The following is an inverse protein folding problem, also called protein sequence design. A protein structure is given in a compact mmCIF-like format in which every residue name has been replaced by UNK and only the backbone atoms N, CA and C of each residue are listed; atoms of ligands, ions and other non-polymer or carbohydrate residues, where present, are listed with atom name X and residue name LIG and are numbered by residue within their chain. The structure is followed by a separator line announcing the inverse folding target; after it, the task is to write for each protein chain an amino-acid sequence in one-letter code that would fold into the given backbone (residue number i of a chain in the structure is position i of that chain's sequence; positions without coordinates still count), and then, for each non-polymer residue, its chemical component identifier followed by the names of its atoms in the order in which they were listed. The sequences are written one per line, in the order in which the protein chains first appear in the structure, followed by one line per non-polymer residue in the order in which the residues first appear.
data_IF_357748114374
#
_entry.id   IF_357748114374
#
_cell.length_a   1.000
_cell.length_b   1.000
_cell.length_c   1.000
_cell.angle_alpha   90.00
_cell.angle_beta   90.00
_cell.angle_gamma   90.00
#
_symmetry.space_group_name_H-M   'P 1'
#
loop_
_entity.id
_entity.type
_entity.pdbx_description
1 polymer ?
#
# COMPACT_ATOMS: atom_id res chain seq x y z
N UNK A 1 -31.31 0.04 22.00
CA UNK A 1 -32.21 1.42 20.79
C UNK A 1 -30.75 2.20 20.84
N UNK A 2 -30.94 3.50 21.93
CA UNK A 2 -30.43 5.14 21.42
C UNK A 2 -28.99 4.62 21.39
N UNK A 3 -28.22 3.69 22.21
CA UNK A 3 -26.66 3.57 22.19
C UNK A 3 -26.65 2.58 20.63
N UNK A 4 -27.07 1.44 19.98
CA UNK A 4 -26.53 1.17 19.06
C UNK A 4 -27.03 2.13 17.69
N UNK A 5 -27.68 2.73 18.18
CA UNK A 5 -28.30 4.33 16.88
C UNK A 5 -27.09 5.33 17.09
N UNK A 6 -26.20 5.77 18.31
CA UNK A 6 -25.17 6.26 18.37
C UNK A 6 -23.96 5.77 17.85
N UNK A 7 -24.34 4.34 18.16
CA UNK A 7 -22.80 3.36 17.48
C UNK A 7 -22.88 3.85 15.96
N UNK A 8 -23.75 3.42 15.58
CA UNK A 8 -24.23 3.07 14.06
C UNK A 8 -23.69 4.76 13.49
N UNK A 9 -24.27 5.83 14.22
CA UNK A 9 -24.32 6.86 13.94
C UNK A 9 -22.88 7.22 13.62
N UNK A 10 -21.99 7.33 14.31
CA UNK A 10 -20.80 7.74 14.62
C UNK A 10 -19.76 7.22 13.67
N UNK A 11 -20.27 5.52 13.58
CA UNK A 11 -19.21 4.47 12.14
C UNK A 11 -19.36 5.34 10.89
N UNK A 12 -20.86 5.79 10.77
CA UNK A 12 -21.08 6.43 9.17
C UNK A 12 -20.52 7.39 9.23
N UNK A 13 -20.45 8.51 10.06
CA UNK A 13 -19.43 9.77 9.85
C UNK A 13 -17.86 9.70 10.07
N UNK A 14 -17.69 8.46 10.80
CA UNK A 14 -16.02 8.08 10.24
C UNK A 14 -15.68 8.06 9.18
N UNK A 15 -16.70 6.90 8.28
CA UNK A 15 -16.54 6.13 7.29
C UNK A 15 -17.02 7.48 5.65
N UNK A 16 -17.39 8.78 5.93
CA UNK A 16 -17.88 9.89 5.70
C UNK A 16 -16.59 10.10 5.55
N UNK A 17 -16.66 11.09 6.62
CA UNK A 17 -14.86 11.69 6.87
C UNK A 17 -13.82 11.21 6.61
N UNK A 18 -13.27 9.64 6.54
CA UNK A 18 -12.57 9.10 5.31
C UNK A 18 -12.62 9.43 4.09
N UNK A 19 -13.93 9.04 3.46
CA UNK A 19 -14.27 9.53 2.19
C UNK A 19 -13.42 11.01 1.63
N UNK A 20 -14.10 11.70 2.54
CA UNK A 20 -14.05 13.31 1.75
C UNK A 20 -12.37 13.68 1.90
N UNK A 21 -11.80 12.70 3.09
CA UNK A 21 -10.24 12.98 3.02
C UNK A 21 -9.82 12.33 1.70
N UNK A 22 -9.82 10.92 1.63
CA UNK A 22 -9.20 10.02 0.44
C UNK A 22 -9.56 11.17 -0.60
N UNK A 23 -10.81 11.57 -1.10
CA UNK A 23 -11.29 12.49 -2.20
C UNK A 23 -9.74 13.98 -2.35
N UNK A 24 -10.38 14.34 -1.18
CA UNK A 24 -9.32 15.69 -1.25
C UNK A 24 -7.91 15.05 -1.80
N UNK A 25 -7.58 14.19 -0.73
CA UNK A 25 -5.99 14.14 -1.44
C UNK A 25 -5.86 13.19 -2.61
N UNK A 26 -6.78 12.75 -3.23
CA UNK A 26 -6.72 12.21 -4.58
C UNK A 26 -6.42 13.70 -5.87
N UNK A 27 -7.77 14.95 -5.07
CA UNK A 27 -7.75 15.95 -6.13
C UNK A 27 -6.52 16.77 -6.04
N UNK A 28 -5.55 16.44 -4.58
CA UNK A 28 -3.92 16.72 -4.81
C UNK A 28 -3.18 16.90 -5.00
N UNK A 29 -3.30 15.47 -5.44
CA UNK A 29 -2.31 14.54 -5.91
C UNK A 29 -1.17 14.90 -6.86
N UNK A 30 -1.63 15.95 -8.03
CA UNK A 30 -1.33 16.52 -9.29
C UNK A 30 -0.49 18.09 -8.90
N UNK A 31 -0.75 18.32 -7.86
CA UNK A 31 0.36 19.55 -7.30
C UNK A 31 1.17 19.79 -6.04
N UNK A 32 1.36 18.15 -5.59
CA UNK A 32 2.30 17.96 -4.74
C UNK A 32 3.58 18.02 -5.33
N UNK A 33 4.53 18.58 -4.41
CA UNK A 33 6.42 18.23 -4.93
C UNK A 33 6.58 16.91 -5.27
N UNK A 34 6.92 16.26 -6.08
CA UNK A 34 7.88 15.07 -6.28
C UNK A 34 9.30 14.70 -5.99
N UNK A 35 9.91 15.99 -5.66
CA UNK A 35 11.36 15.79 -5.39
C UNK A 35 12.14 15.65 -4.10
N UNK A 36 11.46 15.18 -3.41
CA UNK A 36 11.98 14.34 -2.06
C UNK A 36 13.18 13.56 -2.57
N UNK A 37 13.73 13.13 -1.33
CA UNK A 37 14.88 12.03 -2.02
C UNK A 37 14.91 10.76 -0.65
N UNK A 38 14.14 9.92 -0.85
CA UNK A 38 13.19 9.00 -0.31
C UNK A 38 14.15 8.04 -0.06
N UNK A 39 14.62 8.00 1.18
CA UNK A 39 15.00 5.91 1.74
C UNK A 39 13.69 5.22 1.96
N UNK A 40 13.75 3.85 1.50
CA UNK A 40 12.77 3.26 0.63
C UNK A 40 12.85 2.20 2.47
N UNK A 41 13.97 1.75 2.98
CA UNK A 41 13.87 1.20 3.84
C UNK A 41 13.57 1.78 5.17
N UNK A 42 13.68 2.76 5.75
CA UNK A 42 13.58 3.58 6.32
C UNK A 42 11.76 3.87 6.55
N UNK A 43 11.25 4.63 5.13
CA UNK A 43 9.84 4.14 5.03
C UNK A 43 9.29 3.41 5.17
N UNK A 44 9.67 2.13 4.85
CA UNK A 44 8.96 0.61 4.68
C UNK A 44 8.37 0.61 6.40
N UNK A 45 9.96 0.66 7.28
CA UNK A 45 9.85 0.02 8.75
C UNK A 45 8.92 1.31 9.51
N UNK A 46 9.00 2.67 9.17
CA UNK A 46 7.66 3.52 9.23
C UNK A 46 6.24 3.54 9.11
N UNK A 47 6.02 2.65 8.00
CA UNK A 47 4.63 2.08 7.89
C UNK A 47 4.43 0.93 8.02
N UNK A 48 5.36 0.30 8.61
CA UNK A 48 5.14 -1.11 9.45
C UNK A 48 4.80 -1.05 10.98
N UNK A 49 5.75 -0.01 11.24
CA UNK A 49 5.04 0.26 12.81
C UNK A 49 4.18 0.79 13.33
N UNK A 50 3.69 1.41 12.33
CA UNK A 50 2.29 2.66 12.47
C UNK A 50 1.34 1.67 12.09
N UNK A 51 1.27 0.34 11.20
CA UNK A 51 0.36 -0.68 10.83
C UNK A 51 0.35 -1.98 12.24
N UNK A 52 1.44 -2.37 12.84
CA UNK A 52 1.70 -2.85 13.69
C UNK A 52 1.04 -3.33 14.68
N UNK A 53 -0.27 -2.16 15.51
CA UNK A 53 -1.43 -2.41 16.37
C UNK A 53 -2.29 -2.84 15.20
N UNK A 54 -3.08 -2.60 14.05
CA UNK A 54 -3.54 -3.39 13.45
C UNK A 54 -3.52 -4.83 12.94
N UNK A 55 -1.72 -5.09 12.65
CA UNK A 55 -1.51 -6.40 12.11
C UNK A 55 -2.11 -7.34 13.73
N UNK A 56 -1.35 -6.96 14.62
CA UNK A 56 -1.79 -7.68 16.45
C UNK A 56 -2.87 -8.10 16.18
N UNK A 57 -3.78 -6.82 16.39
CA UNK A 57 -5.38 -7.00 16.14
C UNK A 57 -5.90 -8.30 15.48
N UNK A 58 -5.59 -8.65 14.00
CA UNK A 58 -5.90 -9.47 13.02
C UNK A 58 -4.82 -10.41 13.22
N UNK A 59 -3.87 -10.44 14.24
CA UNK A 59 -3.11 -11.89 14.38
C UNK A 59 -1.87 -11.85 12.72
N UNK A 60 -1.83 -10.85 12.54
CA UNK A 60 -1.06 -11.22 11.06
C UNK A 60 0.76 -10.51 11.38
N UNK A 61 1.35 -11.14 10.76
CA UNK A 61 2.88 -11.28 11.19
C UNK A 61 3.16 -10.04 9.70
N UNK A 62 4.25 -8.89 10.02
CA UNK A 62 4.93 -7.93 9.40
C UNK A 62 6.12 -8.26 9.11
N UNK A 63 6.73 -8.48 7.92
CA UNK A 63 7.88 -8.65 7.49
C UNK A 63 8.21 -7.58 6.70
N UNK A 64 9.51 -7.19 7.01
CA UNK A 64 10.42 -5.94 6.43
C UNK A 64 11.32 -7.17 5.44
N UNK A 65 11.83 -7.53 4.23
CA UNK A 65 13.00 -8.24 3.72
C UNK A 65 13.65 -7.34 3.39
N UNK A 66 14.98 -7.31 3.80
CA UNK A 66 15.94 -6.92 3.42
C UNK A 66 16.46 -7.48 1.77
N UNK A 67 17.70 -6.75 1.00
CA UNK A 67 17.60 -7.01 -0.05
C UNK A 67 18.36 -8.66 -0.90
N UNK A 68 17.33 -8.77 -2.04
CA UNK A 68 17.69 -10.52 -2.78
C UNK A 68 19.61 -10.74 -2.37
N UNK A 69 19.56 -11.88 -2.06
CA UNK A 69 20.88 -13.02 -2.22
C UNK A 69 21.76 -12.15 -3.33
N UNK A 70 22.51 -11.01 -2.70
CA UNK A 70 23.63 -11.02 -3.77
C UNK A 70 23.74 -8.98 -3.67
N UNK A 71 23.09 -8.22 -3.03
CA UNK A 71 23.06 -6.94 -2.76
C UNK A 71 23.79 -7.03 -1.57
N UNK A 72 25.03 -5.75 -1.28
CA UNK A 72 25.42 -5.75 0.23
C UNK A 72 23.92 -5.39 0.87
N UNK A 73 23.65 -5.87 1.78
CA UNK A 73 22.58 -5.95 3.33
C UNK A 73 22.61 -4.32 3.68
N UNK A 74 23.89 -3.51 3.34
CA UNK A 74 23.61 -1.96 4.00
C UNK A 74 23.85 -1.04 2.83
N UNK A 75 23.13 -1.38 1.61
CA UNK A 75 22.90 -0.11 0.68
C UNK A 75 21.69 0.50 0.30
N UNK A 76 21.75 1.63 0.99
CA UNK A 76 21.25 2.42 0.97
C UNK A 76 19.76 2.79 -0.33
N UNK A 77 18.62 1.95 -0.48
CA UNK A 77 17.87 2.68 -1.53
C UNK A 77 17.02 3.68 -1.40
N UNK A 78 17.69 4.30 -2.72
CA UNK A 78 16.16 6.03 -2.74
C UNK A 78 15.75 5.62 -3.77
N UNK A 79 14.58 6.47 -3.90
CA UNK A 79 14.06 6.67 -4.61
C UNK A 79 13.46 8.46 -4.49
N UNK A 80 13.43 8.91 -6.01
CA UNK A 80 12.83 10.62 -6.35
C UNK A 80 11.67 10.79 -6.33
N UNK A 81 10.82 11.31 -5.49
CA UNK A 81 9.12 11.34 -5.55
C UNK A 81 8.75 12.38 -4.36
N UNK A 82 7.63 12.06 -4.04
CA UNK A 82 6.52 12.59 -2.79
C UNK A 82 6.93 11.69 -1.50
N UNK A 83 7.58 11.95 -0.50
CA UNK A 83 7.80 11.53 0.34
C UNK A 83 6.08 11.16 1.01
N UNK A 84 5.66 12.07 0.82
CA UNK A 84 4.06 11.22 1.34
C UNK A 84 3.19 10.75 0.97
N UNK A 85 3.29 10.71 -0.99
CA UNK A 85 2.40 10.04 -1.52
C UNK A 85 2.88 8.95 -1.37
N UNK A 86 4.41 8.42 -1.38
CA UNK A 86 4.84 7.00 -1.48
C UNK A 86 4.84 6.61 0.16
N UNK A 87 4.93 7.32 0.86
CA UNK A 87 4.16 6.70 2.22
C UNK A 87 2.39 6.06 2.33
N UNK A 88 1.54 7.07 1.65
CA UNK A 88 0.43 6.83 1.58
C UNK A 88 -0.13 5.14 0.74
N UNK A 89 0.75 5.70 -0.22
CA UNK A 89 0.87 3.97 -1.08
C UNK A 89 1.16 3.02 -0.27
N UNK A 90 2.20 3.22 0.20
CA UNK A 90 2.65 1.82 0.93
C UNK A 90 1.75 1.44 2.23
N UNK A 91 0.83 2.70 2.47
CA UNK A 91 0.47 2.17 3.99
C UNK A 91 -0.84 1.89 3.45
N UNK A 92 -1.62 1.96 2.33
CA UNK A 92 -3.33 1.86 1.67
C UNK A 92 -2.68 -0.43 1.27
N UNK A 93 -1.34 -0.31 0.64
CA UNK A 93 -0.89 -1.84 0.48
C UNK A 93 -0.83 -2.62 1.19
N UNK A 94 -0.30 -2.24 2.30
CA UNK A 94 -0.12 -3.07 3.27
C UNK A 94 -0.90 -3.07 4.47
N UNK A 95 -1.75 -2.41 4.68
CA UNK A 95 -3.35 -1.89 5.46
C UNK A 95 -4.14 -3.15 4.81
N UNK A 96 -4.17 -2.94 3.60
CA UNK A 96 -5.40 -3.88 2.11
C UNK A 96 -4.83 -5.33 2.31
N UNK A 97 -3.47 -5.54 2.78
CA UNK A 97 -3.02 -6.78 2.82
C UNK A 97 -3.27 -7.60 3.75
N UNK A 98 -3.24 -6.91 5.06
CA UNK A 98 -3.60 -7.21 6.73
C UNK A 98 -5.07 -7.20 6.53
N UNK A 99 -5.64 -6.37 6.23
CA UNK A 99 -7.61 -6.66 6.39
C UNK A 99 -8.07 -7.89 5.68
N UNK A 100 -7.40 -8.29 4.33
CA UNK A 100 -7.86 -9.41 3.76
C UNK A 100 -6.84 -10.79 3.87
N UNK A 101 -5.95 -10.57 4.87
CA UNK A 101 -5.12 -12.06 5.49
C UNK A 101 -5.95 -12.79 6.20
N UNK A 102 -5.50 -13.98 5.94
CA UNK A 102 -5.74 -15.32 6.88
C UNK A 102 -5.44 -14.83 8.51
N UNK A 103 -6.23 -15.66 9.38
CA UNK A 103 -5.17 -15.38 10.79
C UNK A 103 -4.06 -16.02 10.50
N UNK A 104 -2.97 -15.94 11.78
CA UNK A 104 -1.70 -16.43 11.52
C UNK A 104 -0.85 -16.16 10.17
N UNK A 105 -1.65 -15.82 9.03
CA UNK A 105 -0.35 -15.25 8.11
C UNK A 105 0.12 -14.11 8.04
N UNK A 106 1.21 -13.72 6.97
CA UNK A 106 2.12 -12.96 7.05
C UNK A 106 1.83 -11.87 5.89
N UNK A 107 2.50 -10.36 6.17
CA UNK A 107 2.34 -9.35 4.86
C UNK A 107 3.71 -9.35 4.77
N UNK A 108 4.45 -9.62 3.60
CA UNK A 108 5.79 -9.22 3.62
C UNK A 108 6.21 -8.15 2.67
N UNK A 109 6.70 -6.82 3.18
CA UNK A 109 7.13 -6.02 2.42
C UNK A 109 8.58 -5.47 1.76
N UNK A 110 9.17 -5.81 0.50
CA UNK A 110 10.49 -5.83 0.02
C UNK A 110 10.79 -4.86 -1.34
N UNK A 111 12.03 -3.98 -0.99
CA UNK A 111 12.35 -3.13 -2.32
C UNK A 111 13.97 -3.22 -2.56
N UNK A 112 13.78 -3.09 -3.74
CA UNK A 112 14.80 -3.80 -4.53
C UNK A 112 15.54 -2.72 -5.56
N UNK A 113 16.59 -2.73 -5.78
CA UNK A 113 17.18 -2.52 -7.31
C UNK A 113 17.27 -2.83 -8.45
N UNK A 114 16.79 -2.47 -9.59
CA UNK A 114 16.71 -3.12 -11.29
C UNK A 114 17.20 -2.44 -12.01
N UNK A 115 18.33 -2.08 -12.26
CA UNK A 115 18.84 -1.59 -13.27
C UNK A 115 18.65 -0.08 -12.79
N UNK A 116 17.72 0.81 -13.27
CA UNK A 116 16.95 2.28 -13.46
C UNK A 116 15.29 2.30 -12.29
N UNK A 117 15.54 1.41 -12.27
CA UNK A 117 13.91 1.43 -10.98
C UNK A 117 14.15 0.47 -10.16
N UNK A 118 13.83 1.24 -9.43
CA UNK A 118 12.85 0.48 -8.07
C UNK A 118 12.04 -0.57 -8.06
N UNK A 119 12.27 -1.76 -7.06
CA UNK A 119 10.93 -2.59 -7.34
C UNK A 119 10.49 -2.86 -6.09
N UNK A 120 9.26 -2.25 -5.88
CA UNK A 120 8.86 -2.46 -4.38
C UNK A 120 7.68 -3.62 -4.44
N UNK A 121 7.83 -4.58 -3.77
CA UNK A 121 6.90 -5.89 -3.29
C UNK A 121 6.27 -5.97 -2.30
N UNK A 122 4.53 -5.88 -2.31
CA UNK A 122 3.88 -6.06 -0.93
C UNK A 122 2.91 -7.47 -1.30
N UNK A 123 3.88 -8.57 -0.26
CA UNK A 123 3.05 -9.63 -0.34
C UNK A 123 2.25 -10.30 0.84
N UNK A 124 0.92 -10.75 0.58
CA UNK A 124 0.23 -11.46 1.63
C UNK A 124 0.41 -13.06 1.53
N UNK A 125 -0.08 -13.70 2.80
CA UNK A 125 -0.71 -14.88 2.26
C UNK A 125 -1.72 -15.66 2.57
N UNK A 126 -3.05 -14.59 2.39
CA UNK A 126 -4.54 -15.00 2.65
C UNK A 126 -4.75 -15.39 0.88
N UNK A 127 -6.09 -14.73 1.21
CA UNK A 127 -7.07 -15.62 0.00
C UNK A 127 -6.81 -15.59 -1.26
N UNK A 128 -5.87 -14.70 -1.61
CA UNK A 128 -5.79 -13.96 -3.27
C UNK A 128 -6.97 -13.31 -3.54
N UNK A 129 -6.59 -13.02 -5.18
CA UNK A 129 -7.41 -11.89 -5.42
C UNK A 129 -7.99 -12.61 -7.24
N UNK A 130 -9.47 -12.96 -7.70
CA UNK A 130 -9.35 -13.50 -8.48
C UNK A 130 -9.18 -12.94 -9.53
N UNK A 131 -8.62 -13.79 -10.71
CA UNK A 131 -7.85 -13.00 -11.56
C UNK A 131 -9.17 -11.77 -12.14
N UNK A 132 -10.43 -12.25 -12.25
CA UNK A 132 -11.37 -11.70 -12.75
C UNK A 132 -11.35 -10.35 -12.49
N UNK A 133 -11.04 -10.09 -11.17
CA UNK A 133 -11.33 -8.72 -10.20
C UNK A 133 -9.95 -8.33 -10.47
N UNK A 134 -8.72 -8.38 -11.02
CA UNK A 134 -7.58 -7.51 -10.70
C UNK A 134 -7.03 -6.24 -11.64
N UNK A 135 -8.03 -6.06 -12.29
CA UNK A 135 -7.83 -4.97 -13.19
C UNK A 135 -8.99 -3.74 -12.32
N UNK A 136 -10.10 -4.44 -11.43
CA UNK A 136 -11.38 -3.83 -10.99
C UNK A 136 -10.91 -3.31 -10.07
N UNK A 137 -10.22 -3.90 -9.09
CA UNK A 137 -10.03 -3.36 -7.25
C UNK A 137 -9.13 -2.06 -7.23
N UNK A 138 -8.62 -1.47 -8.75
CA UNK A 138 -8.05 -0.10 -8.85
C UNK A 138 -8.90 0.77 -9.15
N UNK A 139 -10.28 0.58 -9.58
CA UNK A 139 -11.25 1.20 -9.81
C UNK A 139 -12.19 1.84 -7.83
N UNK A 140 -12.19 2.80 -7.76
CA UNK A 140 -12.77 4.23 -7.23
C UNK A 140 -14.20 3.37 -6.55
N UNK A 141 -14.87 2.75 -5.42
CA UNK A 141 -15.58 2.32 -5.02
C UNK A 141 -15.31 0.75 -5.17
N UNK A 142 -15.11 0.08 -5.97
CA UNK A 142 -14.83 -1.18 -6.51
C UNK A 142 -14.37 -1.85 -4.89
N UNK A 143 -15.22 -3.09 -4.89
CA UNK A 143 -15.15 -4.00 -3.78
C UNK A 143 -15.66 -5.62 -4.74
N UNK A 144 -14.57 -6.66 -4.26
CA UNK A 144 -14.37 -7.52 -4.64
C UNK A 144 -16.47 -8.67 -3.71
N UNK A 145 -16.34 -8.12 -2.51
CA UNK A 145 -17.19 -8.61 -1.65
C UNK A 145 -18.05 -7.62 -1.06
N UNK A 146 -19.05 -7.18 -1.55
CA UNK A 146 -20.06 -6.15 -0.48
C UNK A 146 -20.03 -6.23 1.16
N UNK A 147 -20.34 -7.34 1.43
CA UNK A 147 -20.77 -7.65 2.76
C UNK A 147 -19.75 -7.74 3.87
N UNK A 148 -18.79 -8.71 3.20
CA UNK A 148 -17.34 -8.87 4.22
C UNK A 148 -16.66 -7.47 4.45
N UNK A 149 -16.72 -7.06 3.26
CA UNK A 149 -15.96 -5.34 3.59
C UNK A 149 -16.55 -4.44 4.24
N UNK A 150 -17.90 -4.34 4.93
CA UNK A 150 -18.53 -3.44 5.05
C UNK A 150 -18.25 -3.38 7.07
N UNK A 151 -17.99 -4.88 7.41
CA UNK A 151 -17.41 -5.19 8.41
C UNK A 151 -15.73 -4.58 8.47
N UNK A 152 -15.37 -4.99 7.45
CA UNK A 152 -13.90 -4.36 7.60
C UNK A 152 -13.89 -2.70 7.36
N UNK A 153 -14.66 -1.94 7.28
CA UNK A 153 -14.50 -0.56 7.15
C UNK A 153 -14.41 0.21 6.38
N UNK A 154 -13.87 -0.47 4.76
CA UNK A 154 -13.38 -0.01 3.79
C UNK A 154 -14.20 0.61 2.92
N UNK A 155 -13.93 1.96 2.24
CA UNK A 155 -14.47 2.32 1.46
C UNK A 155 -14.56 2.17 -0.38
N UNK A 156 -13.35 1.17 -0.97
CA UNK A 156 -13.21 1.02 -1.81
C UNK A 156 -12.12 2.39 -2.38
N UNK A 157 -11.56 2.94 -1.70
CA UNK A 157 -10.95 3.66 -2.25
C UNK A 157 -9.32 3.71 -2.24
N UNK A 158 -8.55 2.89 -1.27
CA UNK A 158 -7.25 2.95 -0.85
C UNK A 158 -6.48 2.45 -2.28
N UNK A 159 -6.65 0.84 -2.99
CA UNK A 159 -6.37 0.73 -4.25
C UNK A 159 -6.06 1.39 -5.23
N UNK A 160 -7.62 2.40 -5.64
CA UNK A 160 -7.70 3.13 -6.62
C UNK A 160 -6.69 4.52 -6.12
N UNK A 161 -6.01 4.81 -4.58
CA UNK A 161 -5.31 5.82 -4.42
C UNK A 161 -4.14 5.39 -4.71
N UNK A 162 -3.21 4.36 -4.63
CA UNK A 162 -2.70 3.64 -5.01
C UNK A 162 -2.20 3.72 -6.36
N UNK A 163 -2.77 3.32 -7.35
CA UNK A 163 -3.04 3.64 -8.58
C UNK A 163 -2.35 5.21 -9.09
N UNK A 164 -3.31 6.05 -8.67
CA UNK A 164 -2.84 7.60 -8.76
C UNK A 164 -1.71 8.09 -8.34
N UNK A 165 -1.14 7.24 -6.96
CA UNK A 165 0.16 7.66 -6.78
C UNK A 165 1.53 7.18 -7.61
N UNK A 166 1.44 5.75 -8.02
CA UNK A 166 2.19 5.13 -8.81
C UNK A 166 1.69 5.76 -10.30
N UNK A 167 0.64 6.13 -10.97
CA UNK A 167 0.60 6.89 -12.01
C UNK A 167 1.32 8.32 -11.79
N UNK A 168 1.25 8.85 -11.24
CA UNK A 168 1.53 10.69 -10.94
C UNK A 168 3.12 10.26 -10.50
N UNK A 169 3.53 9.29 -10.28
CA UNK A 169 5.06 9.00 -10.34
C UNK A 169 5.80 8.39 -11.39
N UNK A 170 5.06 8.14 -12.67
CA UNK A 170 5.31 7.76 -13.89
C UNK A 170 5.80 6.10 -13.64
N UNK A 171 5.23 5.64 -12.92
CA UNK A 171 5.32 4.44 -12.22
C UNK A 171 4.49 3.01 -13.27
N UNK A 172 4.28 1.55 -12.85
CA UNK A 172 3.36 0.58 -13.04
C UNK A 172 3.55 -0.14 -11.61
N UNK A 173 2.13 -0.39 -11.41
CA UNK A 173 1.77 -1.65 -10.55
C UNK A 173 0.96 -2.72 -11.60
N UNK A 174 1.56 -4.34 -10.79
CA UNK A 174 1.06 -5.32 -11.21
C UNK A 174 0.13 -5.80 -9.75
N UNK A 175 -0.86 -6.95 -10.40
CA UNK A 175 -1.16 -7.67 -9.07
C UNK A 175 -1.43 -9.31 -9.65
N UNK A 176 -0.71 -10.25 -8.75
CA UNK A 176 -0.88 -11.52 -9.28
C UNK A 176 -0.92 -12.50 -8.22
N UNK A 177 -1.15 -13.46 -8.46
CA UNK A 177 -1.50 -14.53 -7.00
C UNK A 177 -0.27 -14.91 -6.92
N UNK A 178 0.44 -15.49 -5.70
CA UNK A 178 1.85 -15.69 -5.23
C UNK A 178 1.73 -17.20 -4.71
N UNK A 179 2.72 -17.98 -4.97
CA UNK A 179 2.91 -19.44 -4.68
C UNK A 179 2.26 -19.75 -3.39
N UNK A 180 1.87 -18.89 -2.20
CA UNK A 180 1.38 -19.44 -1.45
C UNK A 180 -0.45 -19.01 -1.37
N UNK A 181 -0.39 -18.54 -2.61
CA UNK A 181 -1.81 -18.33 -2.90
C UNK A 181 -2.51 -17.64 -2.52
N UNK A 182 -1.59 -16.45 -1.65
CA UNK A 182 -2.00 -14.92 -1.16
C UNK A 182 -2.12 -14.20 -2.50
N UNK A 183 -1.68 -12.78 -2.28
CA UNK A 183 -1.34 -11.44 -3.32
C UNK A 183 -0.53 -11.03 -3.42
N UNK A 184 0.18 -10.70 -4.34
CA UNK A 184 1.16 -9.86 -4.67
C UNK A 184 0.91 -8.87 -5.29
N UNK A 185 1.07 -7.27 -4.85
CA UNK A 185 1.14 -6.33 -5.46
C UNK A 185 2.96 -5.91 -5.93
N UNK A 186 3.08 -5.72 -7.14
CA UNK A 186 4.59 -5.20 -7.47
C UNK A 186 4.38 -3.34 -7.92
N UNK A 187 5.01 -2.96 -7.64
CA UNK A 187 5.03 -1.09 -7.72
C UNK A 187 6.44 -1.08 -8.70
N UNK A 188 6.83 -0.99 -10.06
CA UNK A 188 8.08 -0.51 -10.28
C UNK A 188 8.27 1.14 -10.27
N UNK A 189 8.95 1.92 -10.29
CA UNK A 189 9.16 3.28 -9.90
C UNK A 189 10.62 4.01 -10.96
N UNK A 190 11.14 4.73 -11.31
CA UNK A 190 12.24 5.21 -11.84
C UNK A 190 13.16 5.69 -11.00
N UNK A 191 14.32 5.24 -10.98
CA UNK A 191 15.25 5.89 -10.11
C UNK A 191 15.34 7.11 -10.70
N UNK A 192 15.09 8.45 -10.19
CA UNK A 192 15.08 9.52 -10.43
C UNK A 192 16.83 10.28 -10.80
N UNK A 193 17.05 10.64 -12.11
CA UNK A 193 18.57 10.84 -12.87
C UNK A 193 19.53 11.62 -12.38
N UNK A 194 18.54 12.78 -11.07
CA UNK A 194 19.31 13.29 -10.96
C UNK A 194 20.60 13.27 -9.57
N UNK A 195 20.53 12.22 -9.11
CA UNK A 195 21.55 11.95 -8.20
C UNK A 195 23.31 11.53 -8.62
N UNK A 196 23.15 10.94 -9.87
CA UNK A 196 24.55 10.49 -10.52
C UNK A 196 25.38 11.61 -11.14
N UNK A 197 24.93 13.51 -10.66
CA UNK A 197 26.24 14.30 -10.94
C UNK A 197 26.59 14.88 -9.95
N UNK A 198 26.25 14.84 -8.53
CA UNK A 198 26.87 14.53 -7.37
C UNK A 198 27.81 14.27 -6.79
N UNK A 199 28.74 13.72 -7.33
CA UNK A 199 29.80 12.70 -7.03
C UNK A 199 30.68 13.51 -7.82
#
# INVERSE_FOLDING_TARGET
MAEETIQMVTEQNERLSKLVRTLLDMSELQTVSRNDRIELHSLIEEVLTDLEPLAQEKKVELIQKSQGAGAKADEELFLTGSDILIYRMLYNLVENEIKYNRENGSVTVSAIRKKNEVVLTVSDTGNGIDEAFREQIFEPFFRVDKSRSRELGGVGLGLAMVREVVRVHDGTIEVYTNKHSGTTFEVKMGIGTDFEKAV
#
